data_IF_152934960008
#
_entry.id   IF_152934960008
#
_cell.length_a   1.000
_cell.length_b   1.000
_cell.length_c   1.000
_cell.angle_alpha   90.00
_cell.angle_beta   90.00
_cell.angle_gamma   90.00
#
_symmetry.space_group_name_H-M   'P 1'
#
loop_
_entity.id
_entity.type
_entity.pdbx_description
1 polymer ?
#
# COMPACT_ATOMS: atom_id res chain seq x y z
N UNK A 1 -66.82 44.07 -12.82
CA UNK A 1 -66.33 43.14 -13.20
C UNK A 1 -65.05 42.70 -12.05
N UNK A 2 -65.37 41.60 -11.30
CA UNK A 2 -64.21 41.20 -10.19
C UNK A 2 -63.77 39.94 -11.60
N UNK A 3 -62.52 40.40 -11.63
CA UNK A 3 -61.55 38.95 -12.07
C UNK A 3 -61.41 37.63 -11.10
N UNK A 4 -61.22 36.34 -11.45
CA UNK A 4 -61.55 35.37 -10.24
C UNK A 4 -60.11 35.53 -9.27
N UNK A 5 -60.46 35.46 -8.19
CA UNK A 5 -59.38 35.29 -6.94
C UNK A 5 -59.52 33.69 -6.58
N UNK A 6 -58.03 33.31 -6.79
CA UNK A 6 -57.56 31.94 -6.60
C UNK A 6 -57.49 31.61 -5.44
N UNK A 7 -57.37 31.09 -5.04
CA UNK A 7 -57.79 30.31 -3.16
C UNK A 7 -56.38 30.17 -2.95
N UNK A 8 -56.46 30.78 -1.55
CA UNK A 8 -54.54 30.78 -0.91
C UNK A 8 -54.20 29.13 -0.91
N UNK A 9 -55.28 28.04 -0.74
CA UNK A 9 -54.73 26.55 -0.83
C UNK A 9 -54.19 26.42 -2.53
N UNK A 10 -54.72 27.01 -3.58
CA UNK A 10 -54.04 26.88 -4.60
C UNK A 10 -52.76 27.40 -5.20
N UNK A 11 -52.70 28.77 -4.20
CA UNK A 11 -51.09 29.35 -4.08
C UNK A 11 -50.35 27.92 -4.09
N UNK A 12 -50.41 27.80 -2.46
CA UNK A 12 -50.02 26.63 -1.69
C UNK A 12 -49.63 25.59 -2.20
N UNK A 13 -50.85 25.34 -3.07
CA UNK A 13 -49.99 24.03 -3.89
C UNK A 13 -49.39 24.59 -5.00
N UNK A 14 -49.51 25.13 -5.38
CA UNK A 14 -48.36 25.71 -6.50
C UNK A 14 -47.24 25.76 -5.95
N UNK A 15 -46.88 26.42 -4.82
CA UNK A 15 -45.67 26.82 -4.47
C UNK A 15 -45.41 25.37 -3.82
N UNK A 16 -46.25 24.41 -3.58
CA UNK A 16 -45.43 23.12 -3.13
C UNK A 16 -45.06 22.26 -4.30
N UNK A 17 -45.75 22.93 -5.48
CA UNK A 17 -45.03 21.65 -6.81
C UNK A 17 -43.70 22.14 -7.31
N UNK A 18 -44.03 23.83 -6.99
CA UNK A 18 -42.44 24.46 -7.71
C UNK A 18 -40.99 24.26 -6.88
N UNK A 19 -41.56 23.30 -5.50
CA UNK A 19 -40.21 22.69 -4.73
C UNK A 19 -40.20 21.10 -5.01
N UNK A 20 -40.66 20.83 -6.58
CA UNK A 20 -39.91 19.79 -6.82
C UNK A 20 -38.36 19.56 -7.62
N UNK A 21 -37.38 19.32 -6.75
CA UNK A 21 -36.10 18.65 -6.00
C UNK A 21 -35.51 19.04 -7.52
N UNK A 22 -35.03 20.43 -8.31
CA UNK A 22 -33.83 19.97 -8.93
C UNK A 22 -32.55 19.42 -8.37
N UNK A 23 -33.03 17.88 -8.05
CA UNK A 23 -31.56 17.18 -8.72
C UNK A 23 -31.19 16.98 -9.73
N UNK A 24 -30.03 17.99 -9.51
CA UNK A 24 -29.02 18.03 -10.57
C UNK A 24 -28.58 16.63 -10.93
N UNK A 25 -29.39 16.23 -11.96
CA UNK A 25 -28.94 14.82 -12.41
C UNK A 25 -27.95 15.24 -13.22
N UNK A 26 -26.60 15.20 -12.99
CA UNK A 26 -25.31 15.34 -13.87
C UNK A 26 -24.98 13.97 -14.77
N UNK A 27 -26.03 14.08 -15.84
CA UNK A 27 -25.78 13.47 -16.88
C UNK A 27 -25.43 14.32 -18.19
N UNK A 28 -24.30 12.82 -18.85
CA UNK A 28 -23.76 13.49 -19.65
C UNK A 28 -24.39 13.27 -21.42
N UNK A 29 -24.57 14.39 -21.87
CA UNK A 29 -25.22 14.30 -23.01
C UNK A 29 -24.19 13.53 -24.39
N UNK A 30 -24.04 12.79 -25.06
CA UNK A 30 -23.41 12.48 -26.29
C UNK A 30 -22.97 13.59 -26.92
N UNK A 31 -23.44 15.05 -26.97
CA UNK A 31 -22.82 16.07 -27.44
C UNK A 31 -21.80 17.02 -26.04
N UNK A 32 -21.39 16.06 -24.75
CA UNK A 32 -20.67 16.88 -24.03
C UNK A 32 -19.17 17.01 -24.19
N UNK A 33 -18.94 16.07 -25.24
CA UNK A 33 -17.31 16.04 -25.66
C UNK A 33 -17.29 17.09 -27.13
N UNK A 34 -18.38 17.73 -27.10
CA UNK A 34 -17.74 18.37 -28.82
C UNK A 34 -17.78 19.67 -28.62
N UNK A 35 -17.30 20.60 -27.81
CA UNK A 35 -16.73 21.64 -27.48
C UNK A 35 -15.39 20.90 -26.79
N UNK A 36 -14.54 21.01 -28.31
CA UNK A 36 -12.96 21.01 -27.50
C UNK A 36 -12.02 21.32 -27.28
N UNK A 37 -11.34 20.64 -26.25
CA UNK A 37 -10.43 21.13 -25.27
C UNK A 37 -9.69 21.99 -25.30
N UNK A 38 -9.82 22.89 -23.99
CA UNK A 38 -8.81 23.84 -23.94
C UNK A 38 -7.66 23.33 -23.59
N UNK A 39 -6.22 23.54 -24.40
CA UNK A 39 -4.77 23.45 -23.87
C UNK A 39 -5.12 23.95 -22.10
N UNK A 40 -4.45 22.45 -21.79
CA UNK A 40 -4.00 22.52 -20.36
C UNK A 40 -2.21 22.43 -19.86
N UNK A 41 -1.89 23.92 -19.58
CA UNK A 41 -0.26 24.06 -19.29
C UNK A 41 -0.38 23.24 -17.62
N UNK A 42 0.83 22.03 -17.87
CA UNK A 42 0.75 21.24 -16.61
C UNK A 42 2.43 20.99 -16.01
N UNK A 43 2.93 22.57 -16.08
CA UNK A 43 4.14 22.44 -15.72
C UNK A 43 4.17 21.82 -13.92
N UNK A 44 5.35 20.97 -13.06
CA UNK A 44 5.11 20.58 -12.42
C UNK A 44 4.09 20.16 -11.23
N UNK A 45 2.89 19.77 -12.53
CA UNK A 45 1.69 19.15 -11.56
C UNK A 45 1.43 17.59 -12.50
N UNK A 46 0.35 17.15 -12.33
CA UNK A 46 0.04 16.25 -12.64
C UNK A 46 -1.02 16.02 -13.37
N UNK A 47 -1.05 15.67 -14.43
CA UNK A 47 -1.81 15.79 -15.92
C UNK A 47 -2.92 14.61 -15.80
N UNK A 48 -4.27 14.72 -15.25
CA UNK A 48 -5.16 13.91 -15.10
C UNK A 48 -6.28 13.62 -16.46
N UNK A 49 -6.35 12.74 -17.40
CA UNK A 49 -6.98 12.55 -18.86
C UNK A 49 -8.43 12.39 -18.26
N UNK A 50 -9.33 13.17 -19.03
CA UNK A 50 -10.94 12.17 -18.64
C UNK A 50 -11.33 12.82 -17.83
N UNK A 51 -10.53 14.14 -17.16
CA UNK A 51 -10.91 14.68 -15.69
C UNK A 51 -12.36 15.36 -15.27
N UNK A 52 -13.09 15.89 -16.80
CA UNK A 52 -14.48 17.28 -16.15
C UNK A 52 -15.39 15.97 -16.17
N UNK A 53 -15.92 16.62 -15.63
CA UNK A 53 -17.57 16.59 -15.12
C UNK A 53 -18.09 15.32 -15.62
N UNK A 54 -18.15 15.41 -17.55
CA UNK A 54 -18.02 14.36 -17.88
C UNK A 54 -17.00 13.21 -18.61
N UNK A 55 -15.93 13.15 -18.39
CA UNK A 55 -14.66 12.82 -18.83
C UNK A 55 -13.88 13.12 -19.67
N UNK A 56 -14.34 14.29 -20.53
CA UNK A 56 -13.77 14.65 -21.76
C UNK A 56 -12.48 15.37 -21.50
N UNK A 57 -12.15 15.99 -21.08
CA UNK A 57 -10.82 16.97 -21.21
C UNK A 57 -9.66 16.46 -19.83
N UNK A 58 -8.06 17.13 -20.42
CA UNK A 58 -7.53 16.80 -19.44
C UNK A 58 -8.00 17.92 -18.34
N UNK A 59 -7.55 17.62 -16.53
CA UNK A 59 -7.07 18.37 -15.98
C UNK A 59 -5.41 18.56 -15.40
N UNK A 60 -4.93 19.57 -14.98
CA UNK A 60 -3.74 19.92 -14.18
C UNK A 60 -4.14 19.80 -12.79
N UNK A 61 -3.67 18.90 -12.11
CA UNK A 61 -3.20 19.20 -10.67
C UNK A 61 -2.07 19.49 -10.37
N UNK A 62 -2.04 20.69 -9.23
CA UNK A 62 -0.74 21.17 -8.79
C UNK A 62 -0.90 20.60 -7.01
N UNK A 63 0.42 19.75 -6.93
CA UNK A 63 0.53 19.95 -5.58
C UNK A 63 1.25 21.04 -4.93
N UNK A 64 0.40 21.26 -3.78
CA UNK A 64 0.73 22.62 -3.05
C UNK A 64 1.74 22.35 -1.82
N UNK A 65 2.22 23.07 -1.19
CA UNK A 65 3.29 23.40 -0.18
C UNK A 65 2.94 23.07 1.34
N UNK A 66 2.94 22.70 2.05
CA UNK A 66 2.42 22.83 3.68
C UNK A 66 2.92 24.21 3.94
N UNK A 67 1.78 24.79 4.63
CA UNK A 67 0.73 25.73 4.80
C UNK A 67 0.15 26.74 3.89
N UNK A 68 0.00 26.09 2.32
CA UNK A 68 -0.29 26.77 1.75
C UNK A 68 -2.06 26.17 1.50
N UNK A 69 -3.15 27.22 1.22
CA UNK A 69 -4.65 27.06 1.41
C UNK A 69 -4.98 26.03 0.31
N UNK A 70 -5.87 25.36 0.83
CA UNK A 70 -6.44 24.25 0.13
C UNK A 70 -7.79 24.27 -0.42
N UNK A 71 -8.12 23.67 -0.97
CA UNK A 71 -9.91 23.66 -0.83
C UNK A 71 -10.45 22.58 -1.45
N UNK A 72 -10.82 21.57 -0.52
CA UNK A 72 -11.89 20.41 -0.61
C UNK A 72 -13.26 20.08 -0.93
N UNK A 73 -13.64 20.84 -2.04
CA UNK A 73 -15.01 20.52 -2.77
C UNK A 73 -15.26 19.68 -2.37
N UNK A 74 -16.37 18.70 -1.81
CA UNK A 74 -17.03 17.85 -1.51
C UNK A 74 -18.07 17.78 -2.52
N UNK A 75 -18.03 18.40 -3.36
CA UNK A 75 -18.69 18.03 -4.81
C UNK A 75 -17.45 17.17 -5.94
N UNK A 76 -18.38 16.03 -6.52
CA UNK A 76 -17.64 15.40 -7.44
C UNK A 76 -16.08 15.81 -8.32
N UNK A 77 -16.13 16.98 -8.53
CA UNK A 77 -14.82 17.20 -9.56
C UNK A 77 -13.44 17.17 -8.64
N UNK A 78 -12.75 16.32 -9.85
CA UNK A 78 -11.46 16.17 -9.26
C UNK A 78 -10.92 17.47 -9.53
N UNK A 79 -10.20 17.64 -7.90
CA UNK A 79 -9.71 18.90 -7.43
C UNK A 79 -8.68 19.64 -8.25
N UNK A 80 -8.47 20.83 -8.70
CA UNK A 80 -7.66 21.54 -9.32
C UNK A 80 -6.16 21.84 -8.96
N UNK A 81 -6.46 21.54 -7.34
CA UNK A 81 -4.76 21.54 -6.54
C UNK A 81 -5.22 20.56 -5.43
N UNK A 82 -4.26 19.68 -4.80
CA UNK A 82 -4.18 18.69 -3.80
C UNK A 82 -3.09 19.10 -3.41
N UNK A 83 -2.77 18.93 -2.00
CA UNK A 83 -1.81 19.02 -0.59
C UNK A 83 -0.99 17.85 -1.45
N UNK A 84 0.56 18.81 -1.32
CA UNK A 84 1.69 17.77 -1.93
C UNK A 84 1.95 15.94 -1.23
N UNK A 85 3.12 15.42 -1.58
CA UNK A 85 3.30 14.14 -0.77
C UNK A 85 3.46 14.54 0.53
N UNK A 86 3.03 13.23 1.33
CA UNK A 86 2.67 13.21 2.59
C UNK A 86 2.04 14.25 3.29
N UNK A 87 1.29 15.42 3.07
CA UNK A 87 -0.04 16.54 3.59
C UNK A 87 -1.45 16.23 3.32
N UNK A 88 -1.97 16.58 4.20
CA UNK A 88 -3.48 16.37 3.69
C UNK A 88 -3.95 17.84 4.59
N UNK A 89 -4.87 18.14 3.76
CA UNK A 89 -6.18 19.29 3.67
C UNK A 89 -6.63 19.54 5.16
N UNK A 90 -6.32 20.02 6.42
CA UNK A 90 -6.87 20.23 7.32
C UNK A 90 -7.55 21.76 7.79
N UNK A 91 -8.80 21.84 7.86
CA UNK A 91 -8.98 23.51 8.11
C UNK A 91 -8.67 24.59 7.04
N UNK A 92 -8.43 24.38 5.86
CA UNK A 92 -8.14 24.40 4.49
C UNK A 92 -6.84 24.94 4.85
N UNK A 93 -5.66 24.37 5.18
CA UNK A 93 -4.45 24.46 5.10
C UNK A 93 -3.65 23.30 4.87
N UNK A 94 -2.80 22.85 3.96
CA UNK A 94 -1.98 21.64 4.02
C UNK A 94 -1.13 21.68 4.94
N UNK A 95 -1.41 20.30 6.17
CA UNK A 95 -0.66 20.00 6.96
C UNK A 95 0.14 19.09 6.81
N UNK A 96 1.01 18.31 8.23
CA UNK A 96 1.52 16.88 7.51
C UNK A 96 0.57 15.94 8.21
N UNK A 97 0.49 14.95 7.29
CA UNK A 97 -0.64 13.65 7.15
C UNK A 97 -0.17 13.06 8.54
N UNK A 98 -0.46 13.22 9.91
CA UNK A 98 0.21 12.62 11.23
C UNK A 98 -0.63 11.45 11.31
N UNK A 99 -1.99 11.44 10.61
CA UNK A 99 -2.55 10.08 10.79
C UNK A 99 -1.84 8.54 10.42
N UNK A 100 -1.18 8.83 9.14
CA UNK A 100 0.22 8.32 8.49
C UNK A 100 1.39 7.72 9.19
N UNK A 101 1.35 6.64 9.80
CA UNK A 101 2.58 6.35 10.94
C UNK A 101 3.68 6.45 10.81
N UNK A 102 4.16 6.80 8.75
CA UNK A 102 5.67 6.91 8.67
C UNK A 102 5.52 8.48 8.94
N UNK A 103 5.18 9.71 8.52
CA UNK A 103 4.68 10.79 8.26
C UNK A 103 4.77 11.75 10.13
N UNK A 104 3.98 10.63 11.13
CA UNK A 104 4.14 11.11 12.12
C UNK A 104 5.83 10.37 12.72
N UNK A 105 6.56 9.25 12.61
CA UNK A 105 7.54 9.25 12.56
C UNK A 105 8.64 9.79 12.12
N UNK A 106 8.75 10.45 11.00
CA UNK A 106 9.16 11.92 10.47
C UNK A 106 9.33 13.32 11.44
N UNK A 107 7.95 12.92 11.56
CA UNK A 107 7.98 14.93 12.50
C UNK A 107 8.42 14.37 13.99
N UNK A 108 8.50 13.50 14.73
CA UNK A 108 9.04 12.96 15.62
C UNK A 108 10.44 13.23 15.72
N UNK A 109 11.18 12.47 14.61
CA UNK A 109 12.66 12.51 14.51
C UNK A 109 12.90 14.24 13.66
N UNK A 110 12.11 14.87 13.12
CA UNK A 110 12.43 16.26 13.42
C UNK A 110 12.67 17.25 14.54
N UNK A 111 11.59 16.98 15.51
CA UNK A 111 11.93 17.75 17.04
C UNK A 111 12.47 17.09 17.27
N UNK A 112 13.34 15.48 17.40
CA UNK A 112 14.56 15.24 18.10
C UNK A 112 16.08 15.91 17.70
N UNK A 113 15.96 16.77 16.57
CA UNK A 113 16.90 17.52 16.08
C UNK A 113 17.71 16.19 15.19
N UNK A 114 17.53 15.61 14.37
CA UNK A 114 17.62 14.38 13.47
C UNK A 114 17.65 15.01 12.39
N UNK A 115 18.46 15.63 11.87
CA UNK A 115 18.77 15.68 10.22
C UNK A 115 18.67 14.83 9.50
N UNK A 116 18.58 14.48 8.15
CA UNK A 116 18.26 13.13 6.93
C UNK A 116 20.32 13.10 7.20
N UNK A 117 21.08 13.24 8.25
CA UNK A 117 22.30 13.49 7.36
C UNK A 117 22.94 13.00 9.38
N UNK A 118 22.66 12.29 10.13
CA UNK A 118 23.46 11.95 11.09
C UNK A 118 24.54 10.32 10.84
N UNK A 119 25.69 10.58 10.82
CA UNK A 119 26.64 9.65 10.59
C UNK A 119 26.48 8.39 11.47
N UNK A 120 26.10 8.59 13.13
CA UNK A 120 25.68 7.31 14.16
C UNK A 120 24.16 6.45 13.73
N UNK A 121 23.20 7.66 13.68
CA UNK A 121 21.61 7.59 13.63
C UNK A 121 21.19 6.72 12.59
N UNK A 122 20.09 6.30 12.90
CA UNK A 122 19.13 5.60 12.07
C UNK A 122 18.95 6.89 10.90
N UNK A 123 18.29 7.42 9.71
CA UNK A 123 18.21 8.60 9.47
C UNK A 123 16.35 8.79 9.56
N UNK A 124 16.05 9.55 9.03
CA UNK A 124 14.24 9.78 9.21
C UNK A 124 13.72 8.72 8.32
N UNK A 125 12.80 7.86 8.64
CA UNK A 125 11.94 7.27 7.17
C UNK A 125 11.86 8.21 6.11
N UNK A 126 11.55 7.35 5.27
CA UNK A 126 11.20 7.95 3.94
C UNK A 126 9.88 7.43 3.57
N UNK A 127 9.19 8.37 3.07
CA UNK A 127 7.66 8.35 2.97
C UNK A 127 6.97 8.37 1.15
N UNK A 128 5.95 7.40 1.28
CA UNK A 128 5.55 8.10 -0.32
C UNK A 128 4.87 8.62 -0.31
N UNK A 129 4.34 9.23 -1.73
CA UNK A 129 3.00 10.32 -2.00
C UNK A 129 1.99 10.30 -1.04
N UNK A 130 1.42 9.02 -0.34
CA UNK A 130 0.48 8.55 0.25
C UNK A 130 0.75 9.06 1.94
N UNK A 131 2.20 9.21 2.09
CA UNK A 131 2.68 8.97 3.70
C UNK A 131 2.71 7.42 4.25
N UNK A 132 2.63 6.72 3.27
CA UNK A 132 3.15 5.13 3.95
C UNK A 132 4.43 5.48 3.74
N UNK A 133 5.36 4.11 4.52
CA UNK A 133 6.62 3.98 4.24
C UNK A 133 7.33 3.89 2.87
N UNK A 134 8.12 4.15 2.52
CA UNK A 134 8.55 3.45 0.93
C UNK A 134 9.07 2.33 1.22
N UNK A 135 9.01 1.33 0.04
CA UNK A 135 9.55 -0.35 -0.05
C UNK A 135 10.72 -0.68 0.73
N UNK A 136 11.79 0.28 0.72
CA UNK A 136 13.48 -0.07 1.46
C UNK A 136 13.24 1.06 2.37
N UNK A 137 14.32 0.24 3.11
CA UNK A 137 15.14 1.25 3.89
C UNK A 137 16.71 0.77 4.27
N UNK A 138 17.60 1.45 3.75
CA UNK A 138 18.63 1.15 3.69
C UNK A 138 19.56 1.96 4.52
N UNK A 139 20.66 1.61 5.06
CA UNK A 139 21.83 2.36 5.83
C UNK A 139 23.24 2.42 4.94
N UNK A 140 23.60 3.53 4.63
CA UNK A 140 24.39 3.95 4.13
C UNK A 140 26.10 3.18 3.91
N UNK A 141 26.42 2.75 3.16
CA UNK A 141 27.67 1.31 2.83
C UNK A 141 27.43 0.16 3.93
N UNK A 142 26.09 -0.17 4.42
CA UNK A 142 25.78 -1.26 4.76
C UNK A 142 24.81 -2.06 4.34
N UNK A 143 23.84 -2.12 4.47
CA UNK A 143 22.74 -3.43 3.34
C UNK A 143 21.40 -2.39 4.03
N UNK A 144 20.46 -2.85 2.85
CA UNK A 144 18.83 -2.49 2.69
C UNK A 144 17.99 -3.60 2.86
N UNK A 145 16.62 -3.28 3.27
CA UNK A 145 16.15 -4.33 3.90
C UNK A 145 14.68 -3.80 3.25
N UNK A 146 13.72 -4.88 3.06
CA UNK A 146 12.11 -4.25 2.21
C UNK A 146 11.70 -4.10 3.91
N UNK A 147 10.48 -3.21 4.06
CA UNK A 147 9.63 -3.23 4.82
C UNK A 147 7.95 -2.63 4.01
N UNK A 148 7.25 -2.84 5.00
CA UNK A 148 5.83 -3.01 4.60
C UNK A 148 5.09 -1.60 4.64
N UNK A 149 3.73 -1.13 4.19
CA UNK A 149 3.34 -0.14 4.46
C UNK A 149 3.09 0.85 5.61
N UNK A 150 3.74 0.05 6.74
CA UNK A 150 3.73 0.71 8.68
C UNK A 150 5.13 0.60 8.87
N UNK A 151 6.11 0.21 7.95
CA UNK A 151 7.56 0.37 8.21
C UNK A 151 7.65 -0.83 9.18
N UNK A 152 7.08 -2.05 9.58
CA UNK A 152 7.65 -3.24 10.19
C UNK A 152 8.56 -4.18 8.85
N UNK A 153 9.84 -4.22 9.32
CA UNK A 153 10.60 -5.03 8.07
C UNK A 153 9.69 -6.50 8.12
N UNK A 154 9.89 -6.65 6.58
CA UNK A 154 9.64 -7.73 6.26
C UNK A 154 10.73 -8.27 5.32
N UNK A 155 10.76 -10.02 4.93
CA UNK A 155 11.85 -10.57 3.80
C UNK A 155 12.60 -9.53 3.16
N UNK A 156 13.59 -9.59 2.03
CA UNK A 156 14.45 -9.12 1.43
C UNK A 156 15.28 -8.43 2.12
N UNK A 157 16.78 -8.75 0.99
CA UNK A 157 18.24 -8.16 1.46
C UNK A 157 18.88 -7.60 0.42
N UNK A 158 19.36 -6.46 0.99
CA UNK A 158 20.65 -6.23 -0.61
C UNK A 158 21.77 -5.60 0.08
N UNK A 159 23.12 -5.64 -0.25
CA UNK A 159 23.98 -4.57 -0.04
C UNK A 159 23.60 -3.14 -0.26
N UNK A 160 24.16 -2.24 -0.15
CA UNK A 160 23.67 -0.77 0.00
C UNK A 160 24.29 -0.72 -1.81
N UNK A 161 25.30 -1.47 -1.86
CA UNK A 161 25.75 -1.06 -3.73
C UNK A 161 24.36 -1.59 -4.61
N UNK A 162 23.42 -2.41 -4.35
CA UNK A 162 22.70 -2.96 -4.88
C UNK A 162 21.20 -2.76 -4.78
N UNK A 163 21.31 -1.31 -3.89
CA UNK A 163 19.95 -1.05 -3.43
C UNK A 163 19.12 -0.03 -4.76
N UNK A 164 19.99 0.32 -5.99
CA UNK A 164 18.88 0.51 -6.97
C UNK A 164 18.34 -0.45 -7.44
N UNK A 165 18.86 -1.65 -7.92
CA UNK A 165 17.88 -3.22 -8.09
C UNK A 165 16.95 -3.54 -7.32
N UNK A 166 16.81 -2.98 -5.97
CA UNK A 166 15.96 -3.59 -4.54
C UNK A 166 14.46 -2.78 -4.69
N UNK A 167 13.64 -3.03 -5.26
CA UNK A 167 12.09 -2.54 -5.07
C UNK A 167 11.44 -3.59 -4.28
N UNK A 168 11.46 -4.42 -3.66
CA UNK A 168 10.37 -5.10 -2.49
C UNK A 168 9.25 -5.48 -3.10
N UNK A 169 8.95 -5.31 -4.08
CA UNK A 169 7.56 -5.38 -4.64
C UNK A 169 6.73 -7.00 -4.57
N UNK A 170 7.72 -8.30 -4.93
CA UNK A 170 7.16 -9.28 -4.21
C UNK A 170 6.96 -9.29 -2.80
N UNK A 171 8.06 -9.19 -1.96
CA UNK A 171 7.95 -9.08 -0.49
C UNK A 171 6.65 -8.20 0.11
N UNK A 172 6.56 -7.55 -0.21
CA UNK A 172 5.22 -6.64 -0.17
C UNK A 172 3.74 -7.53 -0.87
N UNK A 173 3.81 -7.74 -1.84
CA UNK A 173 2.68 -8.61 -1.99
C UNK A 173 2.29 -9.87 -1.28
N UNK A 174 3.82 -10.29 -0.88
CA UNK A 174 3.60 -11.82 -0.32
C UNK A 174 2.91 -11.58 1.41
N UNK A 175 3.96 -10.34 1.56
CA UNK A 175 3.49 -9.93 3.21
C UNK A 175 1.63 -9.65 3.06
N UNK A 176 1.32 -9.15 2.12
CA UNK A 176 -0.40 -8.29 1.90
C UNK A 176 -0.91 -10.26 1.96
N UNK A 177 -0.40 -10.53 0.67
CA UNK A 177 -1.64 -12.12 0.12
C UNK A 177 -1.21 -13.18 1.24
N UNK A 178 -0.09 -12.86 2.40
CA UNK A 178 -0.36 -14.03 3.48
C UNK A 178 -1.72 -13.87 4.56
N UNK A 179 -2.09 -12.45 4.79
CA UNK A 179 -3.72 -11.88 5.10
C UNK A 179 -4.54 -12.40 4.38
N UNK A 180 -4.63 -12.68 3.42
CA UNK A 180 -5.93 -12.96 2.14
C UNK A 180 -6.05 -13.50 1.98
N UNK A 181 -4.84 -14.37 1.12
CA UNK A 181 -4.83 -16.10 0.42
C UNK A 181 -3.59 -16.61 0.34
N UNK A 182 -3.38 -17.32 1.84
CA UNK A 182 -1.75 -17.93 1.71
C UNK A 182 -1.69 -19.00 0.67
N UNK A 183 -2.47 -19.50 -0.27
CA UNK A 183 -1.91 -20.77 -0.89
C UNK A 183 -1.33 -20.13 -2.47
N UNK A 184 -1.27 -18.91 -2.85
CA UNK A 184 -1.08 -18.28 -3.88
C UNK A 184 0.49 -17.61 -3.33
N UNK A 185 1.59 -18.32 -3.39
CA UNK A 185 3.18 -17.91 -2.60
C UNK A 185 3.44 -17.26 -4.22
N UNK A 186 4.10 -16.97 -3.92
CA UNK A 186 4.77 -15.97 -5.06
C UNK A 186 6.31 -16.11 -4.69
N UNK A 187 7.05 -16.40 -6.26
CA UNK A 187 8.14 -16.63 -6.16
C UNK A 187 8.94 -15.19 -5.82
N UNK A 188 9.91 -15.19 -5.13
CA UNK A 188 10.71 -13.52 -4.54
C UNK A 188 11.88 -14.40 -4.72
N UNK A 189 13.27 -12.88 -5.32
CA UNK A 189 14.53 -13.13 -5.19
C UNK A 189 14.63 -12.73 -3.64
N UNK A 190 16.18 -13.16 -3.34
CA UNK A 190 16.48 -12.89 -1.87
C UNK A 190 16.65 -11.08 -1.69
N UNK A 191 16.68 -10.83 -2.79
CA UNK A 191 16.18 -9.03 -2.25
C UNK A 191 15.10 -8.26 -2.37
N UNK A 192 13.88 -9.47 -2.09
CA UNK A 192 12.55 -9.04 -2.12
C UNK A 192 11.59 -8.57 -3.11
N UNK A 193 12.14 -8.69 -4.64
CA UNK A 193 11.86 -8.41 -5.92
C UNK A 193 11.31 -9.89 -6.36
N UNK A 194 10.25 -9.45 -7.63
CA UNK A 194 9.70 -10.64 -7.88
C UNK A 194 10.70 -11.46 -8.71
N UNK A 195 10.28 -12.50 -8.78
CA UNK A 195 11.63 -13.45 -9.69
C UNK A 195 10.96 -13.34 -10.88
N UNK A 196 11.63 -13.39 -12.20
CA UNK A 196 11.10 -13.50 -13.15
C UNK A 196 10.49 -14.85 -13.86
N UNK A 197 10.75 -16.01 -12.99
CA UNK A 197 9.94 -17.15 -13.19
C UNK A 197 9.19 -17.00 -12.12
N UNK A 198 7.87 -17.58 -12.17
CA UNK A 198 6.42 -18.05 -11.76
C UNK A 198 6.26 -19.14 -12.02
N UNK A 199 5.62 -19.82 -11.17
CA UNK A 199 5.21 -21.07 -11.47
C UNK A 199 3.91 -21.26 -10.43
N UNK A 200 2.72 -21.68 -11.07
CA UNK A 200 1.42 -22.60 -10.32
C UNK A 200 1.18 -23.68 -10.21
N UNK A 201 0.69 -24.39 -9.75
CA UNK A 201 0.36 -25.84 -9.98
C UNK A 201 0.35 -26.33 -11.44
N UNK A 202 -0.43 -25.26 -12.28
CA UNK A 202 -0.79 -25.79 -13.47
C UNK A 202 0.02 -25.58 -14.69
N UNK A 203 0.48 -24.41 -14.63
CA UNK A 203 1.47 -23.00 -15.65
C UNK A 203 2.24 -22.55 -14.47
N UNK A 204 3.76 -22.26 -16.01
CA UNK A 204 4.81 -21.84 -15.27
C UNK A 204 4.71 -20.32 -16.32
N UNK A 205 5.11 -19.20 -15.90
CA UNK A 205 4.99 -18.34 -17.13
C UNK A 205 6.37 -17.26 -16.52
N UNK A 206 6.56 -16.67 -17.49
CA UNK A 206 7.81 -15.26 -17.40
C UNK A 206 7.36 -13.94 -16.62
N UNK A 207 7.54 -13.13 -15.88
CA UNK A 207 7.08 -11.66 -15.14
C UNK A 207 8.07 -10.88 -15.73
N UNK A 208 7.72 -10.01 -16.34
CA UNK A 208 8.69 -8.77 -16.13
C UNK A 208 8.88 -7.86 -14.32
N UNK A 209 9.80 -7.41 -14.26
CA UNK A 209 10.21 -6.44 -12.82
C UNK A 209 8.89 -6.01 -12.20
N UNK A 210 8.16 -5.24 -13.05
CA UNK A 210 6.94 -4.45 -12.68
C UNK A 210 5.61 -5.69 -12.34
N UNK A 211 5.63 -6.90 -12.95
CA UNK A 211 4.84 -8.48 -12.92
C UNK A 211 3.58 -8.21 -14.06
N UNK A 212 4.15 -7.81 -14.70
CA UNK A 212 3.47 -8.17 -16.46
C UNK A 212 3.69 -9.46 -16.69
N UNK A 213 2.74 -10.24 -17.69
CA UNK A 213 3.43 -11.41 -18.37
C UNK A 213 4.55 -10.94 -19.44
N UNK A 214 5.77 -11.73 -19.58
CA UNK A 214 6.53 -11.37 -20.17
C UNK A 214 6.52 -13.01 -21.25
N UNK A 215 5.46 -12.84 -22.31
CA UNK A 215 5.23 -13.71 -23.59
C UNK A 215 3.80 -14.58 -22.68
N UNK A 216 4.01 -15.87 -23.38
CA UNK A 216 3.13 -16.73 -22.87
C UNK A 216 3.22 -17.92 -21.61
N UNK A 217 2.23 -18.12 -20.68
CA UNK A 217 2.32 -19.60 -19.91
C UNK A 217 2.59 -20.48 -20.50
N UNK A 218 3.51 -21.48 -19.98
CA UNK A 218 3.39 -22.84 -20.31
C UNK A 218 3.59 -23.82 -19.59
N UNK A 219 2.14 -24.79 -19.61
CA UNK A 219 1.71 -25.94 -19.15
C UNK A 219 2.75 -26.32 -18.18
N UNK A 220 2.87 -26.95 -16.78
CA UNK A 220 3.68 -27.64 -16.03
C UNK A 220 4.47 -29.14 -16.84
N UNK A 221 3.84 -29.48 -17.24
CA UNK A 221 3.99 -30.62 -17.99
C UNK A 221 4.61 -30.53 -19.53
N UNK A 222 4.83 -28.97 -19.77
CA UNK A 222 5.70 -29.26 -20.73
C UNK A 222 7.19 -28.70 -20.24
N UNK A 223 8.80 -28.48 -21.13
CA UNK A 223 9.38 -27.79 -20.91
C UNK A 223 9.88 -26.48 -20.11
N UNK A 224 9.75 -26.39 -19.22
CA UNK A 224 9.91 -25.02 -18.65
C UNK A 224 10.99 -24.46 -19.28
N UNK A 225 12.15 -24.68 -19.31
CA UNK A 225 13.56 -24.55 -20.13
C UNK A 225 13.21 -23.67 -21.88
N UNK A 226 11.71 -23.83 -22.16
CA UNK A 226 11.18 -23.07 -23.60
C UNK A 226 10.34 -21.64 -23.34
N UNK A 227 10.53 -21.43 -21.50
CA UNK A 227 10.48 -19.84 -21.19
C UNK A 227 11.97 -18.79 -21.16
N UNK A 228 11.99 -18.18 -21.84
CA UNK A 228 13.72 -16.76 -21.92
C UNK A 228 13.60 -16.55 -20.39
N UNK A 229 12.98 -16.23 -19.41
CA UNK A 229 12.85 -16.19 -17.74
C UNK A 229 13.96 -17.33 -17.49
N UNK A 230 13.34 -18.41 -18.02
CA UNK A 230 14.21 -19.25 -16.83
C UNK A 230 15.65 -19.96 -17.21
N UNK A 231 16.66 -19.91 -15.95
CA UNK A 231 17.56 -19.85 -15.73
C UNK A 231 17.98 -21.31 -14.58
N UNK A 232 18.71 -22.31 -15.10
CA UNK A 232 19.63 -23.15 -13.81
C UNK A 232 19.26 -22.98 -12.47
N UNK A 233 20.00 -21.41 -12.76
CA UNK A 233 20.76 -20.95 -11.50
C UNK A 233 19.49 -20.96 -10.36
N UNK A 234 18.60 -20.61 -10.67
CA UNK A 234 17.47 -20.37 -9.94
C UNK A 234 17.43 -21.19 -9.00
N UNK A 235 17.88 -22.49 -9.27
CA UNK A 235 18.10 -23.67 -8.51
C UNK A 235 19.06 -23.46 -6.92
N UNK A 236 20.10 -22.37 -7.28
CA UNK A 236 20.18 -22.71 -5.95
C UNK A 236 20.41 -21.58 -4.87
N UNK A 237 19.36 -21.35 -4.62
CA UNK A 237 18.33 -20.71 -3.70
C UNK A 237 17.23 -21.48 -2.72
N UNK A 238 16.95 -22.36 -3.44
CA UNK A 238 16.19 -23.72 -2.77
C UNK A 238 16.34 -24.90 -2.38
N UNK A 239 17.31 -25.42 -2.98
CA UNK A 239 18.08 -26.74 -2.54
C UNK A 239 18.34 -27.40 -1.49
N UNK A 240 18.45 -26.42 -0.52
CA UNK A 240 18.56 -26.35 0.98
C UNK A 240 17.45 -26.51 1.62
N UNK A 241 16.28 -26.65 1.33
CA UNK A 241 15.27 -26.52 1.78
C UNK A 241 14.07 -28.06 1.76
N UNK A 242 14.54 -28.81 0.69
CA UNK A 242 14.24 -29.88 0.07
C UNK A 242 15.16 -31.35 0.20
N UNK A 243 16.60 -30.79 0.17
CA UNK A 243 17.49 -32.18 0.68
C UNK A 243 17.42 -32.44 2.43
N UNK A 244 16.61 -31.56 3.02
CA UNK A 244 16.71 -32.30 4.45
C UNK A 244 15.65 -32.83 4.98
N UNK A 245 14.75 -33.94 4.23
CA UNK A 245 13.63 -34.64 4.23
C UNK A 245 14.70 -35.90 4.27
N UNK A 246 14.76 -36.83 5.36
CA UNK A 246 15.57 -37.93 4.98
C UNK A 246 14.45 -38.98 4.34
N UNK A 247 14.94 -39.95 3.62
CA UNK A 247 13.95 -40.59 2.51
C UNK A 247 13.74 -41.67 3.30
N UNK A 248 12.53 -41.60 3.51
CA UNK A 248 11.90 -42.79 4.21
C UNK A 248 9.87 -42.37 4.21
N UNK A 249 10.06 -41.13 3.96
CA UNK A 249 8.10 -40.70 4.21
C UNK A 249 6.83 -40.67 2.95
N UNK A 250 7.11 -41.94 1.85
CA UNK A 250 6.28 -41.83 1.13
C UNK A 250 5.26 -42.91 1.63
N UNK A 251 4.02 -42.80 2.02
CA UNK A 251 2.71 -43.32 1.54
C UNK A 251 2.29 -44.27 2.92
N UNK A 252 1.40 -44.21 3.45
CA UNK A 252 0.42 -44.58 3.41
C UNK A 252 -0.99 -44.14 4.49
N UNK A 253 -1.84 -44.77 3.52
CA UNK A 253 -3.13 -44.31 4.64
C UNK A 253 -3.76 -45.66 5.66
N UNK A 254 -3.72 -45.38 7.07
CA UNK A 254 -4.42 -46.25 7.90
C UNK A 254 -4.29 -45.22 9.28
N UNK A 255 -5.69 -45.12 9.79
CA UNK A 255 -6.63 -45.16 10.73
C UNK A 255 -6.39 -45.93 12.00
N UNK A 256 -6.65 -45.46 12.74
CA UNK A 256 -7.14 -46.10 14.64
C UNK A 256 -6.33 -45.56 15.90
N UNK A 257 -6.52 -45.27 16.51
CA UNK A 257 -6.91 -44.97 18.21
C UNK A 257 -6.28 -44.44 18.99
N UNK A 258 -6.99 -43.20 19.68
CA UNK A 258 -6.10 -42.84 20.76
C UNK A 258 -5.56 -43.45 22.06
N UNK A 259 -4.84 -43.02 22.56
CA UNK A 259 -5.25 -43.28 24.13
C UNK A 259 -4.63 -41.70 25.14
N UNK A 260 -5.08 -41.56 26.03
CA UNK A 260 -5.04 -40.47 26.73
C UNK A 260 -3.93 -41.22 27.58
N UNK A 261 -3.19 -40.38 28.22
CA UNK A 261 -2.60 -40.22 29.38
C UNK A 261 -2.03 -38.80 29.76
N UNK A 262 -2.48 -38.32 30.92
CA UNK A 262 -2.55 -37.15 31.98
C UNK A 262 -1.30 -37.08 32.33
N UNK A 263 -0.54 -35.56 32.57
CA UNK A 263 0.55 -35.05 33.16
C UNK A 263 0.04 -34.01 34.46
N UNK A 264 0.45 -34.70 35.38
CA UNK A 264 -0.16 -34.03 36.92
C UNK A 264 0.66 -32.86 37.45
N UNK A 265 0.00 -31.54 37.37
CA UNK A 265 0.59 -30.45 38.36
C UNK A 265 0.72 -31.14 39.49
N UNK A 266 2.06 -30.12 39.89
CA UNK A 266 2.68 -29.87 41.43
C UNK A 266 3.84 -28.97 41.09
N UNK A 267 4.42 -28.31 41.67
CA UNK A 267 3.86 -27.28 43.07
C UNK A 267 5.01 -26.59 43.10
N UNK A 268 4.86 -25.58 43.97
CA UNK A 268 5.43 -23.77 44.03
C UNK A 268 6.46 -24.15 45.47
N UNK A 269 7.64 -23.77 45.91
CA UNK A 269 8.13 -23.03 47.42
C UNK A 269 8.19 -21.84 47.21
N UNK A 270 7.35 -21.44 48.46
CA UNK A 270 7.22 -20.23 49.02
C UNK A 270 8.77 -19.06 49.58
N UNK A 271 8.36 -17.64 49.45
CA UNK A 271 9.55 -17.10 49.80
C UNK A 271 9.67 -16.93 51.31
N UNK A 272 10.64 -16.29 51.72
CA UNK A 272 10.29 -15.48 53.13
C UNK A 272 10.92 -13.97 53.25
N UNK A 273 10.48 -12.81 53.34
CA UNK A 273 10.78 -11.51 53.55
C UNK A 273 12.06 -11.16 53.61
N UNK A 274 12.38 -9.44 53.23
CA UNK A 274 13.28 -8.96 54.30
C UNK A 274 12.95 -7.36 53.65
N UNK A 275 12.65 -6.74 54.38
CA UNK A 275 11.91 -5.18 54.20
C UNK A 275 13.27 -4.09 53.64
N UNK A 276 12.24 -3.27 53.52
CA UNK A 276 12.76 -1.81 52.60
C UNK A 276 13.42 -1.00 53.74
N UNK A 277 15.00 -0.14 53.05
CA UNK A 277 14.89 0.92 54.16
C UNK A 277 15.21 2.44 53.37
N UNK A 278 14.53 3.28 53.79
CA UNK A 278 14.81 4.66 53.21
C UNK A 278 16.00 5.32 52.76
N UNK A 279 15.70 6.24 51.94
CA UNK A 279 16.18 8.03 51.91
C UNK A 279 16.90 8.55 52.74
N UNK A 280 17.81 8.99 52.14
CA UNK A 280 18.56 10.59 52.56
C UNK A 280 19.23 10.79 51.11
N UNK A 281 18.72 11.96 50.34
CA UNK A 281 19.33 13.20 50.87
C UNK A 281 20.38 13.82 51.29
N UNK A 282 21.38 14.01 50.61
CA UNK A 282 22.77 15.37 50.48
C UNK A 282 22.68 15.76 49.64
#
# INVERSE_FOLDING_TARGET
MRGPRLSSRVVLVLALLGAASAQILFYCTEGACKAGCKPVECDGGRLIQNATTCGCCPICVKPLGEGARCENTETASLPSQECGPSLTCVDKVCVPNTDKPCVKKVQERLKDGATSEMVYGSPAPECDTYGDFKPKRCKKGLMCHCVDKNGTRIFGTALYSEADEMHCNCSRLQALSMAVAPERRLRCTANGNLSPLQCSDTHCYCLTPEGRLDGPPVPIKEPIQRLKCFNANFGHSWESRVNTLPPGAQGSSAEVRGEARSVHRRAEPRSPNLRPRRLLRT
#
